data_IF_161094537411
#
_entry.id   IF_161094537411
#
_cell.length_a   1.000
_cell.length_b   1.000
_cell.length_c   1.000
_cell.angle_alpha   90.00
_cell.angle_beta   90.00
_cell.angle_gamma   90.00
#
_symmetry.space_group_name_H-M   'P 1'
#
loop_
_entity.id
_entity.type
_entity.pdbx_description
1 polymer ?
#
# COMPACT_ATOMS: atom_id res chain seq x y z
N UNK A 1 16.36 -30.21 6.42
CA UNK A 1 14.83 -29.49 6.94
C UNK A 1 14.03 -28.80 5.74
N UNK A 2 13.29 -29.43 5.34
CA UNK A 2 12.09 -28.93 4.21
C UNK A 2 11.83 -27.51 4.71
N UNK A 3 12.03 -26.39 3.83
CA UNK A 3 11.76 -25.02 3.96
C UNK A 3 10.31 -25.37 3.94
N UNK A 4 9.20 -24.69 4.83
CA UNK A 4 7.46 -24.82 5.03
C UNK A 4 7.68 -23.61 3.39
N UNK A 5 6.80 -24.04 2.47
CA UNK A 5 6.14 -23.11 1.35
C UNK A 5 5.37 -21.85 2.20
N UNK A 6 5.86 -20.57 1.71
CA UNK A 6 5.32 -19.39 2.10
C UNK A 6 3.56 -19.60 1.96
N UNK A 7 2.77 -19.86 2.96
CA UNK A 7 1.93 -19.59 2.39
C UNK A 7 1.00 -18.81 1.07
N UNK A 8 0.96 -19.58 0.21
CA UNK A 8 -0.06 -19.40 -1.07
C UNK A 8 -0.85 -18.03 -1.11
N UNK A 9 -1.85 -18.22 0.00
CA UNK A 9 -3.30 -17.63 0.49
C UNK A 9 -2.64 -15.92 0.67
N UNK A 10 -1.49 -15.65 0.90
CA UNK A 10 -0.62 -14.62 1.62
C UNK A 10 -0.10 -13.30 0.34
N UNK A 11 -0.35 -13.86 -0.56
CA UNK A 11 0.37 -13.74 -2.16
C UNK A 11 -1.09 -12.88 -3.47
N UNK A 12 -0.99 -11.71 -3.81
CA UNK A 12 -1.88 -11.52 -4.42
C UNK A 12 -1.25 -10.43 -5.77
N UNK A 13 -1.55 -11.51 -6.88
CA UNK A 13 -1.46 -10.33 -8.23
C UNK A 13 -2.48 -9.99 -9.28
N UNK A 14 -1.90 -9.23 -9.66
CA UNK A 14 -3.01 -8.39 -10.62
C UNK A 14 -2.17 -7.42 -11.80
N UNK A 15 -2.37 -8.32 -12.86
CA UNK A 15 -2.00 -7.82 -14.42
C UNK A 15 -2.63 -7.51 -15.11
N UNK A 16 -3.12 -6.46 -15.75
CA UNK A 16 -3.49 -5.76 -17.00
C UNK A 16 -3.74 -6.68 -17.99
N UNK A 17 -4.64 -6.62 -19.10
CA UNK A 17 -4.98 -7.75 -20.07
C UNK A 17 -3.58 -7.53 -21.05
N UNK A 18 -2.63 -5.96 -20.90
CA UNK A 18 -2.01 -5.85 -22.10
C UNK A 18 -0.20 -6.04 -21.42
N UNK A 19 1.12 -5.61 -22.42
CA UNK A 19 2.02 -5.80 -21.91
C UNK A 19 2.73 -4.92 -20.82
N UNK A 20 3.09 -4.68 -19.65
CA UNK A 20 3.28 -4.37 -18.28
C UNK A 20 4.52 -3.68 -18.53
N UNK A 21 4.71 -2.31 -18.18
CA UNK A 21 5.92 -1.26 -18.31
C UNK A 21 6.75 -1.46 -17.23
N UNK A 22 5.64 -1.29 -15.77
CA UNK A 22 5.71 -0.81 -14.32
C UNK A 22 5.08 -1.93 -14.08
N UNK A 23 5.53 -2.19 -12.54
CA UNK A 23 5.50 -2.89 -11.57
C UNK A 23 5.04 -2.06 -10.14
N UNK A 24 4.34 -2.77 -9.29
CA UNK A 24 4.58 -2.14 -7.90
C UNK A 24 4.38 -3.18 -6.99
N UNK A 25 5.31 -3.36 -6.24
CA UNK A 25 5.56 -4.95 -5.29
C UNK A 25 5.80 -4.19 -3.78
N UNK A 26 5.12 -4.67 -3.17
CA UNK A 26 4.36 -3.87 -1.76
C UNK A 26 3.95 -5.40 -0.70
N UNK A 27 3.93 -4.53 0.14
CA UNK A 27 3.31 -4.98 1.72
C UNK A 27 1.85 -5.25 1.45
N UNK A 28 0.85 -5.05 2.51
CA UNK A 28 -0.26 -5.23 2.46
C UNK A 28 -1.09 -3.75 2.51
N UNK A 29 -0.35 -2.82 2.59
CA UNK A 29 -0.86 -1.06 2.13
C UNK A 29 -1.18 -1.05 0.74
N UNK A 30 -0.26 -1.78 -0.31
CA UNK A 30 -0.26 -2.14 -1.68
C UNK A 30 -1.51 -2.38 -2.24
N UNK A 31 -2.21 -3.50 -1.22
CA UNK A 31 -3.32 -4.47 -1.74
C UNK A 31 -4.29 -4.07 -2.14
N UNK A 32 -4.51 -3.00 -1.80
CA UNK A 32 -6.21 -2.66 -2.37
C UNK A 32 -6.12 -1.55 -3.96
N UNK A 33 -4.84 -0.98 -3.48
CA UNK A 33 -4.37 0.31 -4.14
C UNK A 33 -4.60 -0.12 -6.21
N UNK A 34 -4.44 -1.67 -6.46
CA UNK A 34 -4.77 -1.98 -7.90
C UNK A 34 -6.33 -1.42 -8.07
N UNK A 35 -7.44 -1.60 -7.24
CA UNK A 35 -8.30 -1.39 -7.47
C UNK A 35 -9.00 0.23 -8.04
N UNK A 36 -7.83 1.16 -8.18
CA UNK A 36 -7.43 2.46 -8.80
C UNK A 36 -7.02 2.75 -9.91
N UNK A 37 -6.35 1.33 -10.77
CA UNK A 37 -5.94 1.36 -12.00
C UNK A 37 -6.80 1.01 -12.85
N UNK A 38 -7.12 1.59 -13.76
CA UNK A 38 -8.30 1.12 -14.84
C UNK A 38 -6.93 0.11 -15.42
N UNK A 39 -7.77 -1.67 -15.39
CA UNK A 39 -7.27 -2.89 -16.41
C UNK A 39 -6.82 -2.62 -17.96
N UNK A 40 -8.10 -1.58 -18.18
CA UNK A 40 -7.82 -1.45 -19.69
C UNK A 40 -6.66 -0.13 -20.12
N UNK A 41 -6.19 0.38 -18.99
CA UNK A 41 -4.95 1.09 -19.55
C UNK A 41 -3.63 0.41 -20.36
N UNK A 42 -3.34 0.51 -21.01
CA UNK A 42 -2.08 -0.34 -21.57
C UNK A 42 -0.52 0.13 -20.54
N UNK A 43 -0.68 1.56 -19.77
CA UNK A 43 0.06 1.94 -18.89
C UNK A 43 -0.47 1.80 -17.11
N UNK A 44 -1.02 1.18 -17.09
CA UNK A 44 -1.65 0.54 -15.76
C UNK A 44 -0.14 -0.37 -15.11
N UNK A 45 0.11 -0.03 -13.66
CA UNK A 45 1.12 -1.38 -13.09
C UNK A 45 0.80 -2.46 -13.26
N UNK A 46 1.85 -3.76 -13.39
CA UNK A 46 1.21 -4.74 -12.35
C UNK A 46 1.62 -4.66 -10.98
N UNK A 47 0.64 -5.13 -10.22
CA UNK A 47 0.85 -5.28 -8.86
C UNK A 47 1.49 -6.83 -8.25
N UNK A 48 2.09 -6.70 -7.12
CA UNK A 48 2.43 -7.90 -6.91
C UNK A 48 2.09 -7.09 -5.00
N UNK A 49 1.95 -7.80 -4.21
CA UNK A 49 1.83 -7.69 -2.73
C UNK A 49 1.75 -9.19 -1.58
N UNK A 50 2.38 -8.50 -0.99
CA UNK A 50 2.59 -9.52 0.13
C UNK A 50 2.07 -9.29 1.92
N UNK A 51 1.13 -9.68 2.14
CA UNK A 51 1.20 -9.07 3.66
C UNK A 51 2.60 -9.59 4.99
N UNK A 52 3.23 -8.34 5.36
CA UNK A 52 4.28 -8.31 5.98
C UNK A 52 5.45 -8.53 5.22
N UNK A 53 5.35 -8.20 3.64
CA UNK A 53 6.85 -8.03 2.82
C UNK A 53 7.72 -7.63 3.62
N UNK A 54 8.96 -8.11 3.13
CA UNK A 54 10.05 -7.68 3.59
C UNK A 54 11.30 -7.26 2.26
N UNK A 55 12.23 -6.58 2.70
CA UNK A 55 13.15 -6.64 1.38
C UNK A 55 13.68 -7.69 0.43
N UNK A 56 13.92 -8.97 1.66
CA UNK A 56 14.08 -10.13 1.47
C UNK A 56 12.91 -10.65 0.39
N UNK A 57 11.96 -10.61 0.51
CA UNK A 57 10.73 -11.25 -0.53
C UNK A 57 10.71 -10.68 -1.66
N UNK A 58 11.50 -9.57 -1.74
CA UNK A 58 11.02 -8.88 -2.77
C UNK A 58 11.63 -9.48 -3.98
N UNK A 59 12.87 -10.53 -3.80
CA UNK A 59 13.58 -10.73 -5.02
C UNK A 59 13.09 -12.21 -5.28
N UNK A 60 12.14 -12.88 -4.29
CA UNK A 60 11.28 -13.91 -5.07
C UNK A 60 9.97 -13.44 -5.59
N UNK A 61 9.48 -12.28 -5.11
CA UNK A 61 8.61 -11.75 -6.00
C UNK A 61 8.70 -11.40 -7.51
N UNK A 62 10.40 -10.72 -7.67
CA UNK A 62 10.59 -10.48 -9.12
C UNK A 62 10.22 -11.58 -10.09
N UNK A 63 10.27 -13.38 -9.52
CA UNK A 63 10.21 -14.31 -10.47
C UNK A 63 8.57 -14.48 -11.15
N UNK A 64 7.99 -13.68 -10.33
CA UNK A 64 6.36 -13.61 -10.97
C UNK A 64 6.19 -12.21 -11.83
N UNK A 65 7.03 -11.41 -12.17
CA UNK A 65 7.01 -9.75 -12.88
C UNK A 65 7.25 -10.85 -14.86
N UNK A 66 6.39 -10.33 -14.95
CA UNK A 66 6.70 -10.90 -16.68
C UNK A 66 8.18 -9.94 -16.62
N UNK A 67 8.26 -10.19 -18.22
CA UNK A 67 9.41 -10.02 -18.80
C UNK A 67 9.35 -8.33 -19.56
N UNK A 68 9.98 -7.45 -19.39
CA UNK A 68 10.11 -6.56 -20.18
C UNK A 68 9.40 -4.87 -19.27
N UNK A 69 9.45 -5.64 -17.91
CA UNK A 69 8.96 -4.67 -17.01
C UNK A 69 9.98 -3.69 -17.04
N UNK A 70 10.03 -2.76 -17.35
CA UNK A 70 11.04 -1.50 -16.97
C UNK A 70 11.05 -0.36 -15.63
N UNK A 71 10.22 -0.36 -14.98
CA UNK A 71 10.23 0.46 -14.02
C UNK A 71 9.41 -0.38 -12.60
N UNK A 72 10.53 -0.24 -11.45
CA UNK A 72 10.04 -1.21 -10.17
C UNK A 72 9.71 -0.16 -9.27
N UNK A 73 8.00 -0.23 -8.67
CA UNK A 73 7.70 0.64 -7.28
C UNK A 73 7.87 -0.61 -6.73
N UNK A 74 8.87 0.10 -5.25
CA UNK A 74 9.05 -0.71 -3.77
C UNK A 74 8.21 0.00 -2.88
N UNK A 75 7.23 -0.58 -2.40
CA UNK A 75 6.29 -0.08 -1.16
C UNK A 75 6.70 -1.70 -0.10
N UNK A 76 7.99 -1.20 0.49
CA UNK A 76 8.05 -2.31 0.98
C UNK A 76 9.14 -1.33 2.19
N UNK A 77 9.62 -2.32 3.17
CA UNK A 77 10.64 -1.56 4.52
C UNK A 77 9.70 -1.33 6.01
N UNK A 78 8.48 -1.38 5.87
CA UNK A 78 7.81 -0.99 6.80
C UNK A 78 7.63 -2.13 7.96
N UNK A 79 8.02 -3.33 7.74
CA UNK A 79 8.63 -4.60 8.44
C UNK A 79 9.91 -4.73 8.62
N UNK A 80 11.19 -4.20 8.14
CA UNK A 80 12.23 -4.37 8.03
C UNK A 80 12.20 -3.18 9.57
N UNK A 81 11.71 -1.83 9.15
CA UNK A 81 12.04 -1.08 10.06
C UNK A 81 11.95 -1.47 11.40
N UNK A 82 10.48 -1.98 11.74
CA UNK A 82 9.58 -2.39 12.62
C UNK A 82 10.45 -3.23 13.51
N UNK A 83 11.09 -4.75 12.82
CA UNK A 83 12.21 -5.37 13.31
C UNK A 83 13.36 -5.32 13.65
N UNK A 84 14.36 -4.55 13.01
CA UNK A 84 15.39 -4.42 12.66
C UNK A 84 16.24 -2.93 12.93
N UNK A 85 15.27 -1.65 13.05
CA UNK A 85 15.38 -0.18 13.22
C UNK A 85 16.05 0.14 11.68
N UNK A 86 16.20 1.81 11.78
CA UNK A 86 16.31 2.13 10.39
C UNK A 86 17.63 1.77 9.21
N UNK A 87 18.80 1.86 10.41
CA UNK A 87 20.12 1.78 9.75
C UNK A 87 20.08 -0.06 8.83
N UNK A 88 19.76 -1.11 9.35
CA UNK A 88 19.89 -2.49 9.50
C UNK A 88 18.88 -2.65 7.93
N UNK A 89 17.48 -1.55 8.09
CA UNK A 89 16.57 -1.79 6.87
C UNK A 89 17.40 -1.20 5.51
N UNK A 90 17.92 0.40 5.75
CA UNK A 90 18.75 0.65 5.00
C UNK A 90 20.24 -0.17 3.92
N UNK A 91 20.88 -0.76 4.80
CA UNK A 91 21.48 -1.80 4.50
C UNK A 91 20.93 -2.91 4.03
N UNK A 92 20.31 -3.27 4.18
CA UNK A 92 19.28 -4.47 3.64
C UNK A 92 18.44 -3.91 2.15
N UNK A 93 17.98 -2.57 2.24
CA UNK A 93 17.59 -2.32 0.82
C UNK A 93 19.26 -1.96 -0.04
N UNK A 94 20.42 -1.53 0.43
CA UNK A 94 21.17 -1.25 -0.54
C UNK A 94 21.15 -2.62 -0.76
N UNK A 95 21.73 -4.21 -0.57
CA UNK A 95 21.63 -5.28 -0.85
C UNK A 95 20.61 -5.82 -2.09
N UNK A 96 19.42 -5.62 -1.54
CA UNK A 96 18.12 -5.65 -2.59
C UNK A 96 18.07 -4.94 -3.53
N UNK A 97 18.46 -3.46 -3.94
CA UNK A 97 18.98 -3.00 -4.96
C UNK A 97 19.63 -3.49 -5.88
N UNK A 98 20.46 -3.60 -5.40
CA UNK A 98 21.95 -4.20 -6.15
C UNK A 98 21.85 -5.55 -6.88
N UNK A 99 21.13 -6.86 -5.84
CA UNK A 99 20.33 -8.10 -6.39
C UNK A 99 19.60 -7.88 -7.42
N UNK A 100 18.65 -6.98 -7.57
CA UNK A 100 17.82 -6.48 -8.04
C UNK A 100 18.03 -5.94 -9.69
N UNK A 101 19.04 -5.52 -9.64
CA UNK A 101 20.02 -4.91 -11.10
C UNK A 101 20.41 -5.90 -11.44
N UNK A 102 21.07 -6.94 -10.69
CA UNK A 102 22.00 -8.43 -10.89
C UNK A 102 20.92 -9.18 -11.67
N UNK A 103 19.90 -9.38 -11.24
CA UNK A 103 18.93 -10.16 -11.65
C UNK A 103 17.96 -9.80 -13.00
N UNK A 104 17.57 -8.47 -12.47
CA UNK A 104 16.56 -8.06 -13.76
C UNK A 104 16.98 -6.46 -14.29
N UNK A 105 18.33 -6.92 -14.97
CA UNK A 105 18.80 -5.71 -15.63
C UNK A 105 18.25 -4.86 -16.69
N UNK A 106 16.71 -5.52 -17.21
CA UNK A 106 15.85 -4.49 -17.65
C UNK A 106 15.16 -3.70 -17.18
N UNK A 107 14.82 -3.82 -16.21
CA UNK A 107 14.53 -2.97 -15.32
C UNK A 107 15.50 -1.77 -14.78
N UNK A 108 15.04 -0.74 -15.69
CA UNK A 108 16.02 0.31 -15.68
C UNK A 108 15.53 1.58 -14.46
N UNK A 109 14.46 1.61 -13.98
CA UNK A 109 13.94 2.75 -13.28
C UNK A 109 13.62 1.63 -12.13
N UNK A 110 13.96 2.06 -10.65
CA UNK A 110 13.54 1.52 -9.28
C UNK A 110 12.98 3.09 -8.44
N UNK A 111 11.58 2.76 -8.39
CA UNK A 111 11.17 3.96 -7.26
C UNK A 111 11.29 3.39 -6.24
N UNK A 112 11.51 4.06 -4.99
CA UNK A 112 11.64 3.56 -3.58
C UNK A 112 10.69 4.02 -2.67
N UNK A 113 9.52 3.55 -2.43
CA UNK A 113 8.24 4.13 -1.70
C UNK A 113 8.70 4.38 -0.64
N UNK A 114 9.10 5.74 0.29
CA UNK A 114 8.84 5.57 1.78
C UNK A 114 8.17 5.40 2.57
N UNK A 115 8.04 4.59 3.55
CA UNK A 115 7.21 4.13 4.46
C UNK A 115 6.16 5.11 4.75
N UNK A 116 4.95 4.73 4.96
CA UNK A 116 3.82 5.82 5.60
C UNK A 116 3.67 5.77 7.07
N UNK A 117 3.58 7.03 7.94
CA UNK A 117 3.65 6.56 9.67
C UNK A 117 2.79 5.69 9.89
N UNK A 118 2.66 5.59 11.10
CA UNK A 118 1.87 4.79 12.17
C UNK A 118 0.77 5.27 12.90
N UNK A 119 -0.21 5.50 13.50
CA UNK A 119 -1.22 5.99 13.82
C UNK A 119 -1.37 4.85 15.32
N UNK A 120 -1.73 5.34 16.19
CA UNK A 120 -2.04 3.87 17.50
C UNK A 120 -3.03 3.27 17.03
N UNK A 121 -2.74 1.96 16.69
CA UNK A 121 -3.80 0.81 16.88
C UNK A 121 -5.32 0.95 17.52
N UNK A 122 -6.36 1.12 17.33
CA UNK A 122 -7.83 1.33 17.99
C UNK A 122 -8.16 -0.28 17.91
N UNK A 123 -7.84 -1.42 17.33
CA UNK A 123 -8.17 -2.98 17.53
C UNK A 123 -7.82 -3.86 18.64
N UNK A 124 -6.80 -3.30 19.13
CA UNK A 124 -6.06 -4.07 20.57
C UNK A 124 -6.21 -3.58 21.69
N UNK A 125 -6.80 -2.51 22.08
CA UNK A 125 -7.26 -2.28 23.77
C UNK A 125 -5.54 -2.32 24.39
N UNK A 126 -5.12 0.04 23.78
CA UNK A 126 -4.10 0.06 24.63
C UNK A 126 -2.83 0.27 24.08
N UNK A 127 -1.80 0.51 24.53
CA UNK A 127 -0.69 0.64 24.54
C UNK A 127 0.47 0.36 23.74
N UNK A 128 0.39 0.73 22.25
CA UNK A 128 1.22 0.68 21.36
C UNK A 128 2.03 2.19 20.94
N UNK A 129 1.43 2.92 21.83
CA UNK A 129 2.44 4.90 21.57
C UNK A 129 3.55 4.54 21.31
N UNK A 130 3.86 3.61 22.58
CA UNK A 130 5.96 3.72 22.38
C UNK A 130 6.45 3.15 21.46
N UNK A 131 5.59 2.17 21.05
CA UNK A 131 6.07 1.60 19.44
C UNK A 131 5.70 2.19 18.08
N UNK A 132 4.58 3.20 18.61
CA UNK A 132 4.90 3.33 17.25
C UNK A 132 5.41 5.18 16.92
N UNK A 133 5.19 5.81 18.14
CA UNK A 133 6.35 7.29 18.19
C UNK A 133 8.30 6.67 17.88
N UNK A 134 8.24 5.68 18.54
CA UNK A 134 9.85 5.07 18.13
C UNK A 134 9.64 4.97 16.35
N UNK A 135 8.61 3.87 16.19
CA UNK A 135 8.72 3.54 14.86
C UNK A 135 8.68 4.67 13.70
N UNK A 136 7.41 5.35 14.27
CA UNK A 136 8.19 6.89 13.51
C UNK A 136 8.72 7.42 13.29
N UNK A 137 9.99 7.85 14.02
CA UNK A 137 10.97 8.47 14.21
C UNK A 137 12.04 7.53 13.77
N UNK A 138 12.17 6.54 13.34
CA UNK A 138 12.99 5.28 13.12
C UNK A 138 12.38 5.09 11.46
N UNK A 139 11.34 5.39 10.79
CA UNK A 139 10.87 5.49 9.79
C UNK A 139 11.27 6.92 9.35
N UNK A 140 11.24 8.30 9.84
CA UNK A 140 12.24 9.47 9.29
C UNK A 140 13.54 9.36 9.20
N UNK A 141 14.16 9.00 9.93
CA UNK A 141 15.47 8.71 9.69
C UNK A 141 16.04 7.74 8.59
N UNK A 142 14.97 5.94 8.32
CA UNK A 142 15.52 5.68 6.79
C UNK A 142 14.83 6.63 5.97
N UNK A 143 13.47 7.49 5.89
CA UNK A 143 13.39 8.36 5.09
C UNK A 143 14.91 9.34 4.27
N UNK A 144 15.21 9.77 5.66
CA UNK A 144 16.32 10.82 5.62
C UNK A 144 17.39 10.23 4.44
N UNK A 145 17.54 8.98 5.39
CA UNK A 145 18.79 8.76 4.50
C UNK A 145 18.85 7.84 3.19
N UNK A 146 17.41 7.07 2.95
CA UNK A 146 16.89 6.90 1.68
C UNK A 146 17.47 8.22 0.65
N UNK A 147 16.39 9.52 0.99
CA UNK A 147 16.59 10.26 0.08
C UNK A 147 18.09 10.76 -0.20
N UNK A 148 18.67 11.37 1.02
CA UNK A 148 20.33 10.99 0.67
C UNK A 148 20.98 10.24 -0.28
N UNK A 149 21.02 9.25 -0.20
CA UNK A 149 21.50 7.83 -1.07
C UNK A 149 20.84 7.91 -2.40
N UNK A 150 19.76 8.04 -2.71
CA UNK A 150 19.23 8.38 -4.51
C UNK A 150 19.62 10.08 -4.47
N UNK A 151 19.83 11.10 -3.90
CA UNK A 151 20.19 12.21 -4.21
C UNK A 151 21.98 12.16 -4.75
N UNK A 152 22.14 11.45 -3.99
CA UNK A 152 24.00 11.39 -3.74
C UNK A 152 24.13 10.24 -5.04
N UNK A 153 23.32 9.58 -5.44
CA UNK A 153 23.55 8.75 -6.32
C UNK A 153 24.08 7.54 -6.22
N UNK A 154 24.37 7.18 -4.75
CA UNK A 154 24.82 5.96 -4.01
C UNK A 154 24.26 4.77 -4.52
N UNK A 155 22.98 4.57 -4.33
CA UNK A 155 22.23 3.68 -4.88
C UNK A 155 22.21 3.36 -6.50
N UNK A 156 22.94 4.11 -7.05
CA UNK A 156 23.27 3.66 -8.60
C UNK A 156 22.41 4.89 -9.57
N UNK A 157 22.81 4.63 -10.68
CA UNK A 157 21.92 5.17 -11.59
C UNK A 157 20.13 5.01 -11.67
N UNK A 158 19.38 6.05 -11.69
CA UNK A 158 18.06 5.71 -12.01
C UNK A 158 17.13 5.00 -11.12
N UNK A 159 17.39 5.19 -9.89
CA UNK A 159 16.78 5.06 -8.43
C UNK A 159 16.22 6.13 -7.64
N UNK A 160 15.12 6.14 -7.66
CA UNK A 160 14.71 7.47 -7.30
C UNK A 160 13.71 7.07 -5.71
N UNK A 161 12.99 7.75 -5.34
CA UNK A 161 12.34 7.99 -3.77
C UNK A 161 10.66 8.49 -4.02
N UNK A 162 9.61 7.80 -3.57
CA UNK A 162 8.75 8.35 -3.86
C UNK A 162 7.83 8.85 -2.34
N UNK A 163 8.16 10.11 -1.97
CA UNK A 163 8.21 10.94 -0.87
C UNK A 163 6.44 11.18 -0.33
N UNK A 164 5.84 10.46 0.48
CA UNK A 164 4.38 10.29 0.75
C UNK A 164 4.69 11.68 1.97
N UNK A 165 4.86 12.64 1.72
CA UNK A 165 5.61 14.13 2.74
C UNK A 165 3.83 14.46 2.83
N UNK A 166 3.14 14.71 2.11
CA UNK A 166 1.50 15.04 2.43
C UNK A 166 0.79 14.08 3.32
N UNK A 167 0.92 12.42 3.28
CA UNK A 167 0.35 11.56 4.08
C UNK A 167 1.88 11.49 5.49
N UNK A 168 1.39 12.70 5.69
CA UNK A 168 2.54 12.97 6.79
C UNK A 168 1.13 13.25 8.50
N UNK A 169 1.82 13.00 9.39
CA UNK A 169 0.70 13.46 10.83
C UNK A 169 0.76 14.60 11.09
N UNK A 170 -0.56 15.14 10.99
CA UNK A 170 -1.40 14.34 11.28
C UNK A 170 -2.56 13.96 10.12
N UNK A 171 -2.49 14.12 8.91
CA UNK A 171 -3.21 13.49 7.93
C UNK A 171 -3.83 12.40 8.02
N UNK A 172 -2.34 11.53 7.82
CA UNK A 172 -2.43 10.23 8.20
C UNK A 172 -3.34 9.04 9.19
N UNK A 173 -3.76 10.07 10.33
CA UNK A 173 -4.30 9.63 11.15
C UNK A 173 -6.07 8.80 11.02
N UNK A 174 -6.22 10.12 9.76
CA UNK A 174 -7.89 9.99 9.40
C UNK A 174 -7.34 9.10 8.35
N UNK A 175 -6.21 8.91 7.82
CA UNK A 175 -6.11 8.25 5.98
C UNK A 175 -6.19 6.53 6.84
N UNK A 176 -5.89 5.96 7.81
CA UNK A 176 -5.81 4.87 8.09
C UNK A 176 -7.12 3.87 9.06
N UNK A 177 -7.37 2.92 8.51
CA UNK A 177 -8.35 2.05 8.76
C UNK A 177 -8.48 1.38 10.37
N UNK A 178 -7.03 0.93 11.02
CA UNK A 178 -6.87 0.74 12.10
C UNK A 178 -5.52 1.16 12.44
N UNK A 179 -4.79 2.15 12.39
CA UNK A 179 -3.66 3.17 12.44
C UNK A 179 -2.25 2.25 11.50
N UNK A 180 -2.67 1.22 10.80
CA UNK A 180 -1.29 0.66 9.90
C UNK A 180 -1.85 0.84 8.52
N UNK A 181 -2.80 0.08 8.57
CA UNK A 181 -3.46 0.35 7.26
C UNK A 181 -4.48 1.51 6.51
N UNK A 182 -4.27 1.66 5.51
CA UNK A 182 -5.34 2.69 4.67
C UNK A 182 -6.46 2.39 4.65
N UNK A 183 -7.32 3.54 5.29
CA UNK A 183 -8.56 3.19 4.84
C UNK A 183 -8.84 3.21 3.57
N UNK A 184 -10.62 3.54 3.02
CA UNK A 184 -10.75 3.39 1.39
C UNK A 184 -10.02 4.77 1.11
N UNK A 185 -10.45 5.97 1.81
CA UNK A 185 -9.64 6.98 1.15
C UNK A 185 -8.38 7.25 1.24
N UNK A 186 -7.52 6.53 2.18
CA UNK A 186 -5.86 6.48 2.40
C UNK A 186 -5.97 5.64 1.22
N UNK A 187 -6.29 4.66 0.71
CA UNK A 187 -6.09 3.76 -0.44
C UNK A 187 -6.46 4.43 -1.37
N UNK A 188 -7.08 5.58 -1.81
CA UNK A 188 -7.52 6.27 -3.03
C UNK A 188 -6.45 7.09 -3.30
N UNK A 189 -5.90 8.02 -1.91
CA UNK A 189 -5.09 9.22 -2.11
C UNK A 189 -4.07 8.64 -2.12
N UNK A 190 -3.34 7.46 -1.81
CA UNK A 190 -2.07 6.85 -2.10
C UNK A 190 -2.18 6.40 -3.51
N UNK A 191 -3.64 6.18 -4.27
CA UNK A 191 -3.07 5.45 -5.62
C UNK A 191 -2.65 6.63 -6.07
N UNK A 192 -3.72 7.65 -6.25
CA UNK A 192 -3.63 8.96 -6.93
C UNK A 192 -1.97 9.60 -6.65
N UNK A 193 -1.48 9.13 -5.20
CA UNK A 193 -0.12 10.26 -5.82
C UNK A 193 0.56 9.22 -6.58
N UNK A 194 0.70 7.57 -6.65
CA UNK A 194 1.43 7.30 -7.28
C UNK A 194 0.82 7.17 -8.92
N UNK A 195 -0.45 7.53 -9.40
CA UNK A 195 -0.37 7.99 -10.22
C UNK A 195 0.29 9.78 -11.08
N UNK A 196 0.17 9.93 -10.48
CA UNK A 196 1.26 11.38 -10.29
C UNK A 196 2.62 11.42 -10.50
N UNK A 197 3.21 10.48 -9.24
CA UNK A 197 4.71 9.62 -9.68
C UNK A 197 4.90 9.11 -10.25
N UNK A 198 4.54 7.97 -11.08
CA UNK A 198 4.95 7.41 -12.53
C UNK A 198 4.23 8.02 -13.67
N UNK A 199 3.69 9.25 -13.80
CA UNK A 199 3.23 10.32 -14.59
C UNK A 199 4.68 10.83 -14.82
N UNK A 200 5.04 11.38 -13.72
CA UNK A 200 6.61 12.05 -13.70
C UNK A 200 7.54 11.93 -13.84
N UNK A 201 7.27 10.32 -13.88
CA UNK A 201 8.64 9.32 -14.76
C UNK A 201 8.58 8.64 -15.82
N UNK A 202 7.31 8.75 -16.19
CA UNK A 202 6.62 8.47 -17.47
C UNK A 202 5.62 9.22 -18.32
N UNK A 203 5.97 10.29 -18.80
CA UNK A 203 5.00 11.33 -19.40
C UNK A 203 4.07 10.78 -20.27
N UNK A 204 4.25 9.67 -21.00
CA UNK A 204 3.07 9.24 -21.78
C UNK A 204 1.92 8.88 -20.99
N UNK A 205 1.90 9.25 -19.26
CA UNK A 205 0.35 8.86 -19.01
C UNK A 205 -0.59 10.19 -19.45
N UNK A 206 -0.04 11.39 -19.78
CA UNK A 206 -0.92 12.78 -19.26
C UNK A 206 -1.80 12.27 -21.17
N UNK A 207 -1.58 11.57 -21.82
CA UNK A 207 -2.28 11.72 -22.86
C UNK A 207 -3.74 10.35 -22.39
N UNK A 208 -4.70 11.02 -21.80
CA UNK A 208 -5.94 10.86 -22.44
C UNK A 208 -6.19 10.93 -23.55
N UNK A 209 -6.81 10.12 -24.14
CA UNK A 209 -7.58 10.09 -25.28
C UNK A 209 -8.16 11.41 -25.18
N UNK A 210 -7.47 12.31 -25.87
CA UNK A 210 -8.44 13.52 -26.69
C UNK A 210 -9.35 12.79 -27.34
N UNK A 211 -10.53 13.04 -27.25
CA UNK A 211 -11.94 12.46 -28.03
C UNK A 211 -11.87 13.53 -29.23
N UNK A 212 -11.02 12.75 -30.45
CA UNK A 212 -11.48 13.27 -31.55
C UNK A 212 -12.49 13.44 -31.83
N UNK A 213 -12.77 15.49 -31.20
CA UNK A 213 -14.08 15.68 -31.45
C UNK A 213 -14.00 15.67 -33.14
N UNK A 214 -14.77 14.60 -33.94
CA UNK A 214 -15.11 14.56 -35.02
C UNK A 214 -15.90 15.98 -35.73
N UNK A 215 -15.48 16.52 -36.11
CA UNK A 215 -15.94 17.88 -37.24
C UNK A 215 -17.12 17.71 -37.65
N UNK A 216 -18.13 17.56 -36.98
CA UNK A 216 -19.50 18.02 -37.99
C UNK A 216 -19.62 19.44 -37.56
N UNK A 217 -19.58 20.03 -38.61
CA UNK A 217 -20.36 21.16 -39.29
C UNK A 217 -21.62 21.30 -39.54
N UNK A 218 -22.59 22.29 -38.24
CA UNK A 218 -23.79 22.87 -38.24
C UNK A 218 -23.93 23.80 -37.61
N UNK A 219 -24.12 25.28 -37.91
CA UNK A 219 -24.67 26.18 -37.86
C UNK A 219 -24.70 27.10 -36.81
N UNK A 220 -24.90 28.02 -36.55
CA UNK A 220 -24.80 29.29 -35.50
C UNK A 220 -26.63 29.33 -35.56
N UNK A 221 -26.68 29.40 -33.74
CA UNK A 221 -28.31 30.00 -33.21
C UNK A 221 -28.06 30.31 -32.11
N UNK A 222 -28.30 31.74 -31.78
CA UNK A 222 -28.24 32.67 -30.51
C UNK A 222 -29.35 31.81 -29.82
N UNK A 223 -28.76 32.37 -28.52
CA UNK A 223 -29.78 31.59 -27.44
C UNK A 223 -30.81 32.17 -27.23
N UNK A 224 -32.05 31.85 -27.06
CA UNK A 224 -32.91 32.73 -27.05
C UNK A 224 -33.45 32.79 -25.43
N UNK A 225 -33.66 34.18 -25.28
CA UNK A 225 -34.22 35.00 -24.21
C UNK A 225 -35.62 34.08 -23.40
N UNK A 226 -35.57 33.77 -22.00
CA UNK A 226 -36.90 33.36 -21.55
C UNK A 226 -36.70 31.92 -21.07
N UNK A 227 -35.97 31.94 -19.59
CA UNK A 227 -35.91 30.77 -18.81
C UNK A 227 -36.95 31.22 -17.44
N UNK A 228 -38.15 30.59 -16.96
CA UNK A 228 -38.95 30.91 -15.54
C UNK A 228 -37.80 31.32 -14.51
N UNK A 229 -37.92 31.75 -13.87
CA UNK A 229 -37.17 31.62 -12.36
C UNK A 229 -37.65 30.14 -11.19
N UNK A 230 -36.80 29.54 -11.10
CA UNK A 230 -36.74 28.01 -10.37
C UNK A 230 -37.56 28.34 -8.85
N UNK A 231 -38.58 26.94 -8.83
CA UNK A 231 -39.38 27.68 -7.78
C UNK A 231 -38.24 26.90 -6.34
N UNK A 232 -38.84 27.76 -5.69
CA UNK A 232 -37.99 27.69 -4.13
C UNK A 232 -38.05 25.98 -3.59
N UNK A 233 -36.59 25.73 -3.07
CA UNK A 233 -36.39 24.04 -2.46
C UNK A 233 -37.67 23.89 -1.07
N UNK A 234 -38.46 22.79 -1.57
CA UNK A 234 -39.12 22.18 -0.41
C UNK A 234 -38.17 21.79 0.68
N UNK A 235 -38.91 22.53 2.41
CA UNK A 235 -38.57 22.29 3.51
C UNK A 235 -37.98 20.46 3.80
N UNK A 236 -36.58 20.50 3.97
CA UNK A 236 -35.87 19.45 4.61
C UNK A 236 -36.65 18.46 5.76
N UNK A 237 -37.34 17.36 5.38
CA UNK A 237 -37.87 16.40 6.22
C UNK A 237 -37.19 16.00 7.26
N UNK A 238 -37.51 16.03 8.66
CA UNK A 238 -36.92 15.34 9.80
C UNK A 238 -36.43 14.21 10.09
N UNK A 239 -34.98 13.88 10.07
CA UNK A 239 -34.56 12.70 10.16
C UNK A 239 -35.02 11.80 11.62
N UNK A 240 -35.53 10.78 10.69
CA UNK A 240 -36.14 9.61 11.44
C UNK A 240 -34.71 8.99 12.72
N UNK A 241 -35.87 9.42 13.58
CA UNK A 241 -35.04 8.70 15.19
C UNK A 241 -34.40 7.44 14.90
N UNK A 242 -32.90 7.21 15.41
CA UNK A 242 -32.23 6.22 15.76
C UNK A 242 -32.71 5.67 16.39
N UNK A 243 -32.51 3.76 16.08
CA UNK A 243 -33.36 2.75 16.68
C UNK A 243 -32.53 2.39 17.76
N UNK A 244 -33.11 2.17 19.33
CA UNK A 244 -32.44 1.98 20.33
C UNK A 244 -31.58 0.68 20.55
N UNK A 245 -30.00 0.77 21.61
CA UNK A 245 -29.05 0.40 21.37
C UNK A 245 -29.05 -1.12 21.73
N UNK A 246 -29.06 -2.53 21.22
CA UNK A 246 -28.97 -3.68 21.90
C UNK A 246 -28.47 -4.08 22.65
N UNK A 247 -28.98 -4.77 23.92
CA UNK A 247 -28.24 -4.92 25.10
C UNK A 247 -27.22 -6.17 24.65
N UNK A 248 -26.47 -6.32 25.49
CA UNK A 248 -25.48 -7.34 25.28
C UNK A 248 -25.69 -8.71 25.32
N UNK A 249 -26.03 -9.63 24.86
CA UNK A 249 -25.98 -11.56 25.06
C UNK A 249 -24.86 -11.44 24.93
N UNK A 250 -24.66 -12.59 26.07
CA UNK A 250 -23.68 -13.29 26.30
C UNK A 250 -22.70 -14.02 25.13
N UNK A 251 -21.46 -13.27 24.50
CA UNK A 251 -21.01 -13.85 23.93
C UNK A 251 -20.26 -14.81 23.52
N UNK A 252 -19.91 -16.00 22.89
CA UNK A 252 -19.19 -17.27 22.79
C UNK A 252 -17.64 -16.79 23.24
N UNK A 253 -17.06 -17.61 23.72
CA UNK A 253 -15.86 -17.18 23.97
C UNK A 253 -14.75 -16.98 22.76
N UNK A 254 -14.03 -16.26 22.99
CA UNK A 254 -12.98 -15.21 21.78
C UNK A 254 -12.38 -16.42 21.21
N UNK A 255 -12.03 -16.40 19.84
CA UNK A 255 -11.11 -17.55 19.14
C UNK A 255 -9.91 -17.46 19.81
N UNK A 256 -9.10 -16.31 19.98
CA UNK A 256 -8.05 -16.30 20.72
C UNK A 256 -8.29 -17.04 22.44
N UNK A 257 -9.22 -16.82 22.99
CA UNK A 257 -9.28 -17.65 24.40
C UNK A 257 -9.00 -19.30 24.29
N UNK A 258 -9.86 -19.87 22.99
CA UNK A 258 -9.56 -20.86 22.37
C UNK A 258 -8.31 -21.39 21.93
N UNK A 259 -7.77 -20.39 21.19
CA UNK A 259 -6.16 -20.43 20.48
C UNK A 259 -5.22 -20.62 21.80
N UNK A 260 -5.26 -20.15 23.04
CA UNK A 260 -4.84 -19.67 24.23
C UNK A 260 -4.59 -21.30 25.12
N UNK A 261 -6.21 -21.74 25.56
CA UNK A 261 -6.50 -22.86 25.85
C UNK A 261 -5.62 -24.23 24.74
N UNK A 262 -5.30 -23.70 23.66
CA UNK A 262 -4.91 -25.55 23.00
C UNK A 262 -3.26 -25.05 23.24
N UNK A 263 -2.84 -23.56 23.36
CA UNK A 263 -1.38 -23.54 23.33
C UNK A 263 -0.78 -24.30 25.07
N UNK A 264 -1.58 -23.51 26.05
CA UNK A 264 -1.77 -23.97 27.22
C UNK A 264 -1.85 -25.62 27.86
N UNK A 265 -2.51 -26.32 26.75
CA UNK A 265 -2.38 -27.78 27.05
C UNK A 265 -1.36 -28.30 26.18
N UNK A 266 -0.96 -28.10 25.35
CA UNK A 266 0.01 -28.91 24.37
C UNK A 266 1.35 -28.34 24.70
N UNK A 267 1.74 -27.28 26.13
CA UNK A 267 2.63 -27.16 26.64
C UNK A 267 2.87 -28.20 27.96
N UNK A 268 1.60 -28.18 28.63
CA UNK A 268 1.10 -29.14 29.86
C UNK A 268 1.66 -30.77 29.56
N UNK A 269 1.41 -31.19 28.39
CA UNK A 269 1.71 -32.70 27.64
C UNK A 269 3.39 -32.78 27.47
N UNK A 270 3.78 -31.71 26.57
CA UNK A 270 5.27 -31.74 27.02
C UNK A 270 5.90 -31.51 28.13
N UNK A 271 5.92 -30.60 28.79
CA UNK A 271 6.30 -31.20 30.64
C UNK A 271 5.78 -32.49 30.97
N UNK A 272 4.96 -33.04 30.77
CA UNK A 272 4.76 -34.00 31.16
C UNK A 272 5.48 -35.57 30.81
N UNK A 273 5.71 -35.73 29.65
CA UNK A 273 6.47 -36.31 28.83
C UNK A 273 8.11 -35.91 29.24
N UNK A 274 8.53 -35.03 30.03
CA UNK A 274 10.09 -35.06 29.82
C UNK A 274 10.07 -35.49 31.55
N UNK A 275 9.21 -35.51 32.43
CA UNK A 275 9.15 -36.20 33.91
C UNK A 275 9.32 -37.67 33.75
N UNK A 276 9.03 -38.44 32.68
CA UNK A 276 9.08 -39.75 32.52
C UNK A 276 10.28 -40.95 31.95
N UNK A 277 11.36 -40.08 32.04
CA UNK A 277 12.54 -40.44 30.85
C UNK A 277 13.34 -40.03 32.37
#
# INVERSE_FOLDING_TARGET
MAASKPATERLSRRFPKFKIKTAIVGDSLIRHVFNHFDPSNTSAPGFVSYGGAMFEDVLATLEYLPTGVETLVLHVGTVDIARRGSAAAVAELKRTVERIRQRRPEMKTILLSLPLPRAPNRRRGGANRNFVRWFNAEAQRYAREVRQLCRGGVLGPRIFYIDHGFLTLPPWRFLAADGLHASFEGVAVLAQHFKERLRYHRPRWASAPRLTEETDTHDQASPPAGLPPCPPCPPCLPCPQRPPRPTPSRAPPDPRTRYMNRLATKARRNQAGRLEN
#
